data_IF_905261590062
#
_entry.id   IF_905261590062
#
_cell.length_a   1.000
_cell.length_b   1.000
_cell.length_c   1.000
_cell.angle_alpha   90.00
_cell.angle_beta   90.00
_cell.angle_gamma   90.00
#
_symmetry.space_group_name_H-M   'P 1'
#
loop_
_entity.id
_entity.type
_entity.pdbx_description
1 polymer ?
#
# COMPACT_ATOMS: atom_id res chain seq x y z
N UNK A 1 -19.10 -19.01 -10.53
CA UNK A 1 -17.76 -17.91 -11.24
C UNK A 1 -18.70 -16.36 -11.03
N UNK A 2 -19.13 -16.23 -9.84
CA UNK A 2 -19.48 -14.88 -9.85
C UNK A 2 -19.26 -14.02 -10.76
N UNK A 3 -19.77 -13.52 -11.79
CA UNK A 3 -19.79 -12.50 -12.53
C UNK A 3 -19.55 -11.17 -12.45
N UNK A 4 -19.87 -10.80 -10.90
CA UNK A 4 -20.07 -9.76 -9.93
C UNK A 4 -18.51 -9.53 -9.59
N UNK A 5 -17.82 -10.59 -9.38
CA UNK A 5 -16.25 -10.53 -8.23
C UNK A 5 -15.80 -10.47 -9.50
N UNK A 6 -15.65 -10.98 -10.67
CA UNK A 6 -14.96 -10.69 -11.67
C UNK A 6 -15.27 -9.25 -12.00
N UNK A 7 -16.12 -9.06 -12.34
CA UNK A 7 -15.91 -7.46 -13.03
C UNK A 7 -15.48 -6.71 -12.16
N UNK A 8 -15.74 -6.68 -11.47
CA UNK A 8 -14.71 -5.23 -10.15
C UNK A 8 -13.83 -5.75 -9.70
N UNK A 9 -13.42 -7.00 -9.74
CA UNK A 9 -11.55 -6.92 -10.00
C UNK A 9 -11.30 -6.50 -11.53
N UNK A 10 -11.37 -6.32 -12.58
CA UNK A 10 -10.92 -5.72 -13.54
C UNK A 10 -11.62 -4.68 -13.43
N UNK A 11 -11.86 -3.72 -13.40
CA UNK A 11 -12.50 -2.07 -13.09
C UNK A 11 -11.48 -2.32 -12.19
N UNK A 12 -10.54 -2.61 -10.71
CA UNK A 12 -10.10 -2.32 -10.07
C UNK A 12 -8.65 -2.38 -10.77
N UNK A 13 -8.33 -3.93 -11.45
CA UNK A 13 -7.22 -3.39 -12.06
C UNK A 13 -6.77 -2.77 -13.04
N UNK A 14 -7.80 -2.30 -14.29
CA UNK A 14 -7.93 -1.15 -15.04
C UNK A 14 -7.44 0.07 -14.36
N UNK A 15 -7.76 0.24 -13.15
CA UNK A 15 -7.98 1.65 -11.96
C UNK A 15 -6.77 2.13 -11.67
N UNK A 16 -6.02 0.94 -11.29
CA UNK A 16 -4.59 0.37 -11.09
C UNK A 16 -3.79 0.95 -12.78
N UNK A 17 -4.14 0.04 -13.12
CA UNK A 17 -3.06 0.37 -14.57
C UNK A 17 -3.26 2.31 -14.97
N UNK A 18 -5.00 2.02 -14.52
CA UNK A 18 -4.50 4.02 -14.95
C UNK A 18 -3.71 4.84 -14.58
N UNK A 19 -3.73 4.40 -13.24
CA UNK A 19 -3.09 5.55 -12.22
C UNK A 19 -1.80 5.13 -12.33
N UNK A 20 -1.26 4.32 -12.62
CA UNK A 20 0.12 3.89 -12.70
C UNK A 20 0.93 4.29 -13.73
N UNK A 21 -0.08 4.40 -15.07
CA UNK A 21 0.12 5.29 -16.21
C UNK A 21 0.36 6.79 -15.89
N UNK A 22 -0.75 7.41 -15.51
CA UNK A 22 -0.49 8.88 -15.21
C UNK A 22 0.18 8.95 -13.98
N UNK A 23 0.48 8.15 -12.88
CA UNK A 23 1.69 8.03 -11.87
C UNK A 23 3.32 8.76 -12.66
N UNK A 24 3.39 7.73 -13.88
CA UNK A 24 4.62 7.41 -15.31
C UNK A 24 4.26 8.84 -15.83
N UNK A 25 3.57 9.15 -16.23
CA UNK A 25 3.55 10.42 -16.96
C UNK A 25 3.86 11.62 -16.38
N UNK A 26 3.16 11.57 -15.05
CA UNK A 26 3.47 12.97 -14.47
C UNK A 26 4.70 12.74 -13.73
N UNK A 27 5.40 11.55 -13.25
CA UNK A 27 7.07 11.46 -13.22
C UNK A 27 7.95 11.36 -14.24
N UNK A 28 7.99 11.28 -15.29
CA UNK A 28 8.64 11.26 -16.21
C UNK A 28 8.23 12.66 -17.17
N UNK A 29 6.94 13.28 -17.54
CA UNK A 29 6.82 14.05 -18.59
C UNK A 29 6.73 15.88 -18.00
N UNK A 30 6.82 15.40 -16.96
CA UNK A 30 6.37 16.94 -15.70
C UNK A 30 7.44 17.13 -14.87
N UNK A 31 8.36 17.79 -15.42
CA UNK A 31 9.56 18.33 -14.76
C UNK A 31 9.12 20.09 -14.48
N UNK A 32 8.36 20.01 -13.99
CA UNK A 32 7.83 21.34 -12.85
C UNK A 32 8.93 21.96 -11.90
N UNK A 33 9.79 22.98 -11.90
CA UNK A 33 10.75 23.83 -11.55
C UNK A 33 10.45 24.53 -9.97
N UNK A 34 9.03 24.49 -10.21
CA UNK A 34 8.34 25.10 -8.96
C UNK A 34 8.44 24.62 -7.71
N UNK A 35 9.35 25.44 -6.98
CA UNK A 35 9.39 24.71 -5.50
C UNK A 35 8.58 25.56 -4.51
N UNK A 36 7.76 24.58 -3.33
CA UNK A 36 7.11 24.90 -2.83
C UNK A 36 7.65 25.36 -1.44
N UNK A 37 8.46 24.83 -1.30
CA UNK A 37 9.37 25.36 0.25
C UNK A 37 10.91 25.86 0.05
N UNK A 38 11.28 26.81 0.26
CA UNK A 38 12.47 27.21 0.23
C UNK A 38 12.84 27.32 1.74
N UNK A 39 14.06 26.52 1.53
CA UNK A 39 14.83 26.36 2.70
C UNK A 39 14.80 25.83 4.23
N UNK A 40 15.47 25.20 4.50
CA UNK A 40 16.59 24.12 4.85
C UNK A 40 15.99 23.20 3.37
N UNK A 41 14.81 23.17 2.93
CA UNK A 41 14.37 21.81 2.20
C UNK A 41 13.73 22.21 1.30
N UNK A 42 14.13 21.83 -0.01
CA UNK A 42 13.06 21.78 -1.35
C UNK A 42 12.14 20.81 -2.11
N UNK A 43 11.09 20.84 -1.17
CA UNK A 43 10.45 20.06 -2.12
C UNK A 43 9.64 20.54 -3.12
N UNK A 44 9.27 19.97 -3.98
CA UNK A 44 8.53 20.45 -5.54
C UNK A 44 7.13 20.10 -5.35
N UNK A 45 6.40 20.81 -6.41
CA UNK A 45 4.76 20.83 -6.84
C UNK A 45 5.21 19.25 -7.11
N UNK A 46 5.74 18.64 -7.71
CA UNK A 46 6.19 17.45 -8.54
C UNK A 46 6.07 16.06 -7.64
N UNK A 47 5.96 16.68 -6.20
CA UNK A 47 6.70 15.74 -5.32
C UNK A 47 5.72 15.51 -4.39
N UNK A 48 4.49 16.72 -3.86
CA UNK A 48 3.17 16.05 -3.85
C UNK A 48 2.10 15.44 -4.89
N UNK A 49 2.69 16.12 -5.99
CA UNK A 49 1.59 15.36 -6.85
C UNK A 49 2.19 13.55 -7.38
N UNK A 50 3.33 13.14 -7.17
CA UNK A 50 3.37 11.54 -7.15
C UNK A 50 3.14 11.32 -5.50
N UNK A 51 3.21 11.95 -4.65
CA UNK A 51 2.48 11.23 -3.67
C UNK A 51 1.09 11.47 -3.45
N UNK A 52 0.15 12.48 -3.80
CA UNK A 52 -0.76 12.26 -3.87
C UNK A 52 -1.08 10.86 -4.70
N UNK A 53 -1.00 10.68 -6.26
CA UNK A 53 -0.69 9.18 -6.86
C UNK A 53 -0.43 8.60 -6.19
N UNK A 54 0.64 8.75 -5.45
CA UNK A 54 0.65 7.15 -4.56
C UNK A 54 0.53 6.23 -3.88
N UNK A 55 -0.41 7.70 -3.01
CA UNK A 55 -1.54 7.54 -1.94
C UNK A 55 -3.11 7.04 -2.44
N UNK A 56 -3.07 7.21 -3.64
CA UNK A 56 -4.61 6.45 -4.35
C UNK A 56 -4.38 5.51 -5.45
N UNK A 57 -3.01 5.64 -5.68
CA UNK A 57 -2.62 3.76 -5.87
C UNK A 57 -2.31 2.65 -4.83
N UNK A 58 -1.79 3.51 -3.53
CA UNK A 58 -1.95 2.23 -2.55
C UNK A 58 -3.32 1.79 -1.89
N UNK A 59 -4.47 2.78 -1.98
CA UNK A 59 -5.47 3.20 -1.90
C UNK A 59 -6.21 1.67 -2.78
N UNK A 60 -6.06 1.86 -4.16
CA UNK A 60 -6.56 1.47 -5.05
C UNK A 60 -6.08 -0.20 -4.89
N UNK A 61 -4.93 -0.69 -4.50
CA UNK A 61 -4.36 -1.61 -4.14
C UNK A 61 -4.66 -2.29 -3.44
N UNK A 62 -4.88 -1.44 -1.86
CA UNK A 62 -6.10 -2.09 -0.70
C UNK A 62 -7.15 -2.94 -1.35
N UNK A 63 -7.55 -1.91 -2.16
CA UNK A 63 -9.39 -2.30 -2.61
C UNK A 63 -9.62 -3.35 -3.06
N UNK A 64 -8.42 -4.20 -3.82
CA UNK A 64 -8.41 -5.11 -4.41
C UNK A 64 -9.15 -6.81 -2.92
N UNK A 65 -9.00 -6.27 -1.92
CA UNK A 65 -8.63 -6.99 -0.91
C UNK A 65 -10.36 -7.40 -0.77
N UNK A 66 -11.99 -6.65 -1.38
CA UNK A 66 -12.73 -7.03 -1.03
C UNK A 66 -13.06 -7.94 -2.21
N UNK A 67 -13.31 -7.86 -3.43
CA UNK A 67 -13.32 -8.34 -4.94
C UNK A 67 -12.62 -9.43 -4.68
N UNK A 68 -11.19 -10.02 -3.98
CA UNK A 68 -10.72 -10.97 -3.91
C UNK A 68 -11.33 -11.64 -3.08
N UNK A 69 -12.04 -11.23 -1.77
CA UNK A 69 -12.40 -11.84 -0.47
C UNK A 69 -13.46 -12.45 -1.03
N UNK A 70 -14.60 -12.13 -1.99
CA UNK A 70 -15.79 -12.48 -2.59
C UNK A 70 -15.65 -13.50 -3.54
N UNK A 71 -14.30 -13.35 -3.65
CA UNK A 71 -14.08 -14.48 -4.92
C UNK A 71 -13.72 -15.73 -4.04
N UNK A 72 -12.64 -16.15 -2.78
CA UNK A 72 -12.37 -16.60 -2.36
C UNK A 72 -13.32 -17.97 -1.15
N UNK A 73 -14.89 -16.95 -0.79
CA UNK A 73 -15.89 -17.30 -0.14
C UNK A 73 -16.82 -18.57 -1.25
N UNK A 74 -16.47 -17.50 -2.36
CA UNK A 74 -17.43 -18.52 -3.59
C UNK A 74 -16.17 -19.94 -4.24
N UNK A 75 -14.96 -19.56 -4.03
CA UNK A 75 -14.17 -20.87 -4.34
C UNK A 75 -13.94 -21.83 -3.29
N UNK A 76 -13.95 -21.25 -1.67
CA UNK A 76 -13.29 -22.45 -1.34
C UNK A 76 -13.56 -21.67 0.29
N UNK A 77 -15.04 -21.75 0.46
CA UNK A 77 -15.75 -21.23 1.88
C UNK A 77 -15.20 -21.37 2.93
N UNK A 78 -14.51 -22.50 3.41
CA UNK A 78 -13.78 -22.84 4.22
C UNK A 78 -12.63 -22.43 5.11
N UNK A 79 -12.17 -22.08 3.49
CA UNK A 79 -10.64 -21.24 3.71
C UNK A 79 -10.77 -19.88 3.56
N UNK A 80 -11.46 -19.73 2.83
CA UNK A 80 -11.86 -18.20 2.74
C UNK A 80 -11.37 -17.49 3.52
N UNK A 81 -11.50 -17.45 5.20
CA UNK A 81 -11.34 -16.12 5.90
C UNK A 81 -10.08 -16.12 5.86
N UNK A 82 -8.99 -17.43 6.06
CA UNK A 82 -7.80 -17.44 5.80
C UNK A 82 -7.02 -17.44 5.08
N UNK A 83 -7.47 -16.96 3.62
CA UNK A 83 -6.90 -16.99 2.84
C UNK A 83 -7.39 -15.36 2.19
N UNK A 84 -8.35 -14.39 2.34
CA UNK A 84 -8.59 -13.36 2.52
C UNK A 84 -7.48 -12.89 3.60
N UNK A 85 -7.41 -12.94 4.83
CA UNK A 85 -6.87 -12.45 5.90
C UNK A 85 -5.42 -12.41 5.28
N UNK A 86 -4.39 -13.39 5.06
CA UNK A 86 -3.37 -13.15 3.70
C UNK A 86 -3.28 -12.23 3.03
N UNK A 87 -3.85 -12.46 1.77
CA UNK A 87 -4.28 -11.68 1.13
C UNK A 87 -4.13 -10.01 1.04
N UNK A 88 -5.03 -9.63 2.51
CA UNK A 88 -4.70 -8.19 3.00
C UNK A 88 -3.80 -7.75 3.14
N UNK A 89 -3.24 -8.76 4.08
CA UNK A 89 -1.71 -8.26 4.39
C UNK A 89 -0.47 -8.43 3.42
N UNK A 90 -1.10 -8.91 2.66
CA UNK A 90 -0.19 -9.04 1.34
C UNK A 90 -0.04 -7.67 0.79
N UNK A 91 -1.64 -7.42 0.25
CA UNK A 91 -1.98 -5.81 -0.36
C UNK A 91 -1.43 -4.94 0.80
N UNK A 92 -1.27 -4.73 1.76
CA UNK A 92 -0.74 -3.80 2.82
C UNK A 92 0.77 -4.02 2.78
N UNK A 93 1.67 -4.79 2.13
CA UNK A 93 2.85 -4.94 2.11
C UNK A 93 2.81 -4.14 0.58
N UNK A 94 2.42 -3.91 -0.17
CA UNK A 94 2.61 -3.62 -1.48
C UNK A 94 2.33 -2.17 -1.76
N UNK A 95 1.45 -2.10 -0.46
CA UNK A 95 1.04 -0.69 -0.59
C UNK A 95 2.06 0.24 0.44
N UNK A 96 1.87 -0.40 1.14
CA UNK A 96 3.58 0.27 2.02
C UNK A 96 4.76 0.36 1.46
N UNK A 97 5.33 -0.70 0.41
CA UNK A 97 6.44 -0.65 -0.56
C UNK A 97 6.39 0.95 -1.12
N UNK A 98 4.78 1.53 -2.02
CA UNK A 98 4.75 2.35 -2.36
C UNK A 98 4.47 3.27 -1.96
N UNK A 99 4.31 3.50 -0.67
CA UNK A 99 4.33 5.12 0.15
C UNK A 99 6.00 4.89 0.56
N UNK A 100 6.31 3.66 0.98
CA UNK A 100 8.27 4.08 1.09
C UNK A 100 8.84 4.37 0.22
N UNK A 101 8.40 4.34 -1.15
CA UNK A 101 8.86 5.01 -2.29
C UNK A 101 8.75 6.25 -2.50
N UNK A 102 7.37 6.70 -2.55
CA UNK A 102 7.08 8.26 -2.94
C UNK A 102 6.90 8.75 -1.66
N UNK A 103 6.64 8.96 -0.54
CA UNK A 103 6.61 9.47 0.74
C UNK A 103 7.95 9.46 1.29
N UNK A 104 9.42 8.94 0.85
CA UNK A 104 10.55 9.10 1.23
C UNK A 104 10.94 11.04 1.17
N UNK A 105 11.05 11.50 0.15
CA UNK A 105 11.72 12.76 -0.17
C UNK A 105 10.50 13.37 0.56
N UNK A 106 9.38 13.56 0.92
CA UNK A 106 8.88 14.75 1.64
C UNK A 106 9.17 14.42 3.24
N UNK A 107 8.72 13.05 3.56
CA UNK A 107 8.93 12.70 4.81
C UNK A 107 10.36 12.85 5.35
N UNK A 108 11.35 12.80 4.70
CA UNK A 108 12.66 12.59 5.18
C UNK A 108 13.16 14.59 5.00
N UNK A 109 12.29 15.07 4.39
CA UNK A 109 12.37 16.44 4.12
C UNK A 109 12.15 17.38 5.36
N UNK A 110 10.47 16.81 5.72
CA UNK A 110 9.72 17.65 7.27
C UNK A 110 10.95 16.87 8.26
N UNK A 111 11.71 15.54 8.17
CA UNK A 111 12.31 15.27 9.18
C UNK A 111 13.63 15.82 9.60
N UNK A 112 14.40 16.44 8.51
CA UNK A 112 15.64 16.99 8.48
C UNK A 112 14.96 18.49 9.13
N UNK A 113 13.64 19.34 9.18
CA UNK A 113 13.85 20.77 9.53
C UNK A 113 14.49 20.34 11.37
N UNK A 114 14.18 18.89 11.78
CA UNK A 114 14.36 18.65 13.33
C UNK A 114 15.48 17.61 13.64
N UNK A 115 16.03 16.98 12.94
CA UNK A 115 17.26 16.17 13.07
C UNK A 115 18.19 16.10 12.00
N UNK A 116 19.31 15.95 12.25
CA UNK A 116 20.69 15.82 11.12
C UNK A 116 20.23 15.06 9.78
N UNK A 117 20.43 14.90 8.48
CA UNK A 117 20.12 14.47 7.32
C UNK A 117 20.44 13.07 7.67
N UNK A 118 20.90 12.36 7.99
CA UNK A 118 21.87 11.02 8.31
C UNK A 118 20.36 10.37 9.43
N UNK A 119 19.75 11.13 10.25
CA UNK A 119 19.63 10.50 11.36
C UNK A 119 18.07 10.56 10.62
N UNK A 120 17.44 11.55 9.87
CA UNK A 120 16.19 11.50 9.58
C UNK A 120 15.90 10.57 8.31
N UNK A 121 16.60 10.26 7.62
CA UNK A 121 16.58 9.28 6.27
C UNK A 121 16.78 7.64 7.30
N UNK A 122 17.64 7.47 8.48
CA UNK A 122 17.59 6.00 9.30
C UNK A 122 16.55 6.35 10.23
N UNK A 123 15.47 7.20 10.19
CA UNK A 123 14.41 7.42 10.90
C UNK A 123 13.07 7.14 9.87
N UNK A 124 13.11 7.00 8.74
CA UNK A 124 12.31 7.19 7.77
C UNK A 124 12.58 5.72 7.78
N UNK A 125 14.04 5.13 7.37
CA UNK A 125 13.75 3.88 6.99
C UNK A 125 13.48 2.72 8.12
N UNK A 126 13.84 2.82 9.46
CA UNK A 126 13.18 2.70 10.24
C UNK A 126 12.12 2.32 10.78
N UNK A 127 11.06 3.37 10.27
CA UNK A 127 9.76 3.26 10.59
C UNK A 127 9.03 2.27 9.56
N UNK A 128 9.73 2.36 8.36
CA UNK A 128 9.07 1.65 7.18
C UNK A 128 9.43 -0.13 7.31
N UNK A 129 11.12 0.09 8.05
CA UNK A 129 11.09 -1.52 8.49
C UNK A 129 10.29 -2.30 9.65
N UNK A 130 9.77 -0.91 10.39
CA UNK A 130 8.85 -1.90 11.73
C UNK A 130 7.69 -2.07 11.19
N UNK A 131 7.01 -1.05 10.21
CA UNK A 131 5.59 -1.56 10.48
C UNK A 131 5.84 -2.48 8.60
N UNK A 132 6.78 -2.89 7.84
CA UNK A 132 7.19 -4.13 7.81
C UNK A 132 6.53 -5.08 8.03
N UNK A 133 7.81 -5.32 9.19
CA UNK A 133 8.00 -6.58 10.56
C UNK A 133 6.74 -7.16 11.15
N UNK A 134 5.65 -5.88 11.71
CA UNK A 134 4.17 -5.90 12.07
C UNK A 134 3.18 -6.57 10.71
N UNK A 135 3.55 -6.22 9.70
CA UNK A 135 2.41 -6.59 8.95
C UNK A 135 2.98 -8.17 8.31
N UNK A 136 4.21 -8.54 8.39
CA UNK A 136 4.98 -10.42 8.25
C UNK A 136 4.62 -10.81 9.14
N UNK A 137 4.93 -10.30 10.24
CA UNK A 137 4.31 -10.78 12.18
C UNK A 137 2.55 -11.13 11.53
N UNK A 138 1.79 -10.54 11.16
CA UNK A 138 0.42 -10.59 11.33
C UNK A 138 0.41 -11.67 9.72
N UNK A 139 1.00 -12.16 9.06
CA UNK A 139 1.06 -12.78 8.51
C UNK A 139 1.15 -14.73 8.47
N UNK A 140 2.32 -14.55 9.40
CA UNK A 140 2.90 -15.42 9.95
C UNK A 140 1.53 -16.22 11.08
N UNK A 141 1.40 -15.07 12.30
CA UNK A 141 0.05 -15.22 13.17
C UNK A 141 -1.13 -15.65 12.07
N UNK A 142 -1.41 -15.49 11.19
CA UNK A 142 -2.50 -15.90 10.52
C UNK A 142 -2.57 -17.47 10.00
N UNK A 143 -1.41 -17.57 9.62
CA UNK A 143 -0.64 -19.06 9.46
C UNK A 143 -0.96 -19.74 10.00
N UNK A 144 -0.19 -19.62 11.38
CA UNK A 144 0.14 -20.53 12.59
C UNK A 144 -0.95 -20.34 13.31
N UNK A 145 -1.96 -19.70 13.56
CA UNK A 145 -2.98 -19.74 14.86
C UNK A 145 -3.44 -20.79 14.23
N UNK A 146 -4.46 -21.54 14.33
CA UNK A 146 -5.51 -22.95 14.55
C UNK A 146 -6.40 -21.81 14.12
N UNK A 147 -7.16 -22.31 13.30
CA UNK A 147 -8.53 -21.96 13.14
C UNK A 147 -9.78 -22.37 13.98
N UNK A 148 -10.57 -21.31 14.79
CA UNK A 148 -11.74 -21.93 15.72
C UNK A 148 -12.52 -22.90 15.41
N UNK A 149 -11.81 -24.08 15.61
CA UNK A 149 -12.45 -25.26 15.18
C UNK A 149 -14.08 -25.21 15.98
N UNK A 150 -14.84 -25.63 14.32
CA UNK A 150 -16.92 -25.40 14.47
C UNK A 150 -16.70 -25.99 15.99
N UNK A 151 -17.93 -25.52 17.31
CA UNK A 151 -18.71 -25.80 18.02
C UNK A 151 -19.64 -26.52 17.41
N UNK A 152 -19.16 -27.80 17.63
CA UNK A 152 -20.31 -28.93 17.16
C UNK A 152 -20.92 -28.42 18.18
N UNK A 153 -22.87 -28.01 18.22
CA UNK A 153 -23.87 -28.45 19.25
C UNK A 153 -23.22 -30.12 19.50
N UNK A 154 -23.22 -30.18 20.77
CA UNK A 154 -23.99 -31.49 21.41
C UNK A 154 -24.73 -31.19 22.23
#
# INVERSE_FOLDING_TARGET
MSEKGAKLLVRQIAAIVIAFIILWVVSRVLVIEEVVLREPVQVRVVDLAKLLMALIVAGLIKGLGGPLSEIYHEAAPSKAEAISGVTDNILNIVALAILYMFLRELAVAVLQLFLPARTANVAYDLVFIIAGLLIVYSIVKAATTPSPSYKKPY
#
